data_IF_912682109182
#
_entry.id   IF_912682109182
#
_cell.length_a   1.000
_cell.length_b   1.000
_cell.length_c   1.000
_cell.angle_alpha   90.00
_cell.angle_beta   90.00
_cell.angle_gamma   90.00
#
_symmetry.space_group_name_H-M   'P 1'
#
loop_
_entity.id
_entity.type
_entity.pdbx_description
1 polymer ?
#
# COMPACT_ATOMS: atom_id res chain seq x y z
N UNK A 1 -8.59 -68.16 -7.98
CA UNK A 1 -7.89 -67.15 -6.96
C UNK A 1 -6.79 -65.73 -8.72
N UNK A 2 -6.63 -66.51 -9.31
CA UNK A 2 -6.41 -65.91 -10.74
C UNK A 2 -7.35 -64.46 -11.25
N UNK A 3 -8.69 -64.67 -11.47
CA UNK A 3 -9.82 -63.63 -11.49
C UNK A 3 -9.62 -62.02 -10.55
N UNK A 4 -9.92 -62.84 -8.99
CA UNK A 4 -10.02 -61.66 -8.49
C UNK A 4 -8.41 -60.45 -8.23
N UNK A 5 -7.11 -61.55 -8.51
CA UNK A 5 -6.17 -60.26 -8.47
C UNK A 5 -6.23 -59.66 -10.23
N UNK A 6 -6.61 -59.91 -10.87
CA UNK A 6 -6.47 -59.47 -12.37
C UNK A 6 -7.57 -58.14 -12.15
N UNK A 7 -8.87 -58.33 -11.31
CA UNK A 7 -9.76 -57.39 -11.12
C UNK A 7 -9.31 -56.04 -10.50
N UNK A 8 -8.51 -56.72 -9.48
CA UNK A 8 -7.98 -55.74 -8.14
C UNK A 8 -6.57 -54.78 -8.97
N UNK A 9 -6.02 -55.63 -9.75
CA UNK A 9 -4.30 -54.64 -10.74
C UNK A 9 -5.50 -53.48 -11.36
N UNK A 10 -6.25 -54.27 -11.90
CA UNK A 10 -6.94 -53.09 -13.15
C UNK A 10 -7.75 -51.80 -12.24
N UNK A 11 -8.22 -51.72 -11.18
CA UNK A 11 -8.76 -50.97 -10.20
C UNK A 11 -7.65 -50.13 -9.54
N UNK A 12 -6.39 -50.33 -9.09
CA UNK A 12 -5.30 -49.94 -8.48
C UNK A 12 -4.90 -49.04 -9.96
N UNK A 13 -4.76 -49.63 -10.91
CA UNK A 13 -4.22 -48.93 -11.85
C UNK A 13 -5.32 -47.73 -12.37
N UNK A 14 -6.11 -47.87 -12.55
CA UNK A 14 -7.73 -46.74 -13.09
C UNK A 14 -7.54 -45.49 -11.90
N UNK A 15 -6.91 -45.99 -10.92
CA UNK A 15 -7.03 -44.94 -9.54
C UNK A 15 -5.72 -44.00 -9.60
N UNK A 16 -4.35 -45.03 -10.06
CA UNK A 16 -3.26 -44.45 -9.97
C UNK A 16 -3.75 -42.96 -11.17
N UNK A 17 -4.26 -43.67 -12.54
CA UNK A 17 -4.13 -42.89 -13.57
C UNK A 17 -5.11 -41.46 -13.94
N UNK A 18 -6.26 -42.04 -12.53
CA UNK A 18 -7.08 -40.74 -12.14
C UNK A 18 -5.97 -39.82 -11.41
N UNK A 19 -5.38 -40.20 -10.29
CA UNK A 19 -4.70 -38.99 -9.44
C UNK A 19 -3.50 -38.58 -10.45
N UNK A 20 -3.00 -38.94 -11.14
CA UNK A 20 -2.02 -38.27 -11.92
C UNK A 20 -2.88 -36.98 -12.83
N UNK A 21 -3.39 -37.76 -13.34
CA UNK A 21 -4.24 -36.63 -14.43
C UNK A 21 -4.87 -35.44 -13.62
N UNK A 22 -5.24 -35.32 -12.45
CA UNK A 22 -5.43 -34.58 -11.45
C UNK A 22 -4.77 -33.62 -10.94
N UNK A 23 -3.36 -33.98 -11.12
CA UNK A 23 -2.43 -33.58 -10.33
C UNK A 23 -1.38 -32.70 -11.58
N UNK A 24 -1.36 -33.42 -12.60
CA UNK A 24 -0.98 -32.62 -13.70
C UNK A 24 -1.81 -30.87 -14.20
N UNK A 25 -2.86 -30.84 -13.63
CA UNK A 25 -3.46 -29.72 -14.12
C UNK A 25 -2.83 -28.50 -12.93
N UNK A 26 -2.55 -28.80 -11.62
CA UNK A 26 -1.86 -28.02 -10.32
C UNK A 26 -0.47 -27.57 -10.72
N UNK A 27 0.00 -27.32 -11.80
CA UNK A 27 1.34 -27.11 -11.72
C UNK A 27 1.77 -26.17 -12.82
N UNK A 28 0.54 -25.70 -13.48
CA UNK A 28 1.38 -24.61 -14.60
C UNK A 28 0.92 -23.46 -14.33
N UNK A 29 1.03 -22.71 -13.00
CA UNK A 29 1.22 -21.43 -12.41
C UNK A 29 2.71 -20.74 -12.84
N UNK A 30 1.98 -20.63 -14.83
CA UNK A 30 2.96 -20.12 -15.48
C UNK A 30 3.74 -18.22 -14.64
N UNK A 31 4.56 -18.86 -14.35
CA UNK A 31 5.47 -17.75 -13.83
C UNK A 31 6.01 -16.74 -14.81
N UNK A 32 4.64 -15.77 -15.08
CA UNK A 32 4.72 -14.54 -16.46
C UNK A 32 5.17 -13.38 -15.13
N UNK A 33 6.65 -13.29 -15.56
CA UNK A 33 7.13 -11.86 -15.30
C UNK A 33 6.41 -10.96 -16.17
N UNK A 34 5.37 -10.21 -14.94
CA UNK A 34 4.78 -9.11 -15.44
C UNK A 34 5.08 -7.53 -15.20
N UNK A 35 6.07 -6.72 -16.30
CA UNK A 35 6.42 -5.72 -16.25
C UNK A 35 5.46 -5.35 -17.06
N UNK A 36 4.02 -5.60 -17.83
CA UNK A 36 3.38 -4.79 -18.96
C UNK A 36 1.97 -5.55 -18.65
N UNK A 37 1.66 -6.62 -18.11
CA UNK A 37 0.33 -6.77 -18.38
C UNK A 37 -0.37 -5.61 -17.34
N UNK A 38 -1.72 -4.92 -17.97
CA UNK A 38 -2.68 -3.95 -17.62
C UNK A 38 -3.40 -4.45 -16.29
N UNK A 39 -4.05 -4.17 -15.48
CA UNK A 39 -4.34 -4.37 -13.99
C UNK A 39 -5.82 -5.11 -14.57
N UNK A 40 -6.40 -6.34 -13.90
CA UNK A 40 -7.59 -6.65 -14.04
C UNK A 40 -8.28 -5.58 -12.81
N UNK A 41 -9.77 -6.19 -13.29
CA UNK A 41 -10.75 -5.45 -12.34
C UNK A 41 -10.66 -6.16 -10.69
N UNK A 42 -9.76 -7.23 -10.64
CA UNK A 42 -10.13 -8.62 -9.55
C UNK A 42 -8.65 -7.95 -9.03
N UNK A 43 -7.51 -7.33 -9.86
CA UNK A 43 -6.76 -6.96 -8.92
C UNK A 43 -7.02 -6.10 -7.96
N UNK A 44 -7.94 -4.84 -8.46
CA UNK A 44 -8.31 -2.95 -8.38
C UNK A 44 -9.06 -3.85 -7.01
N UNK A 45 -9.95 -4.65 -6.88
CA UNK A 45 -11.08 -4.98 -5.96
C UNK A 45 -9.84 -5.73 -4.62
N UNK A 46 -8.99 -6.33 -5.71
CA UNK A 46 -8.22 -7.02 -4.05
C UNK A 46 -7.27 -5.84 -3.11
N UNK A 47 -6.65 -5.05 -4.05
CA UNK A 47 -6.20 -3.62 -3.88
C UNK A 47 -6.77 -3.08 -2.97
N UNK A 48 -7.88 -2.38 -3.01
CA UNK A 48 -8.96 -1.75 -2.35
C UNK A 48 -9.47 -2.74 -1.18
N UNK A 49 -9.57 -3.82 -1.15
CA UNK A 49 -9.84 -4.62 0.50
C UNK A 49 -8.60 -4.64 1.38
N UNK A 50 -7.57 -4.90 0.50
CA UNK A 50 -5.99 -4.60 1.52
C UNK A 50 -5.88 -3.38 1.61
N UNK A 51 -5.89 -2.42 1.05
CA UNK A 51 -5.35 -0.67 1.41
C UNK A 51 -6.87 -0.62 2.63
N UNK A 52 -8.04 -0.37 2.42
CA UNK A 52 -9.11 -0.67 3.58
C UNK A 52 -8.75 -1.31 4.76
N UNK A 53 -8.18 -2.71 4.23
CA UNK A 53 -7.85 -3.01 6.07
C UNK A 53 -6.78 -3.04 6.58
N UNK A 54 -5.89 -2.37 5.92
CA UNK A 54 -4.40 -1.62 6.34
C UNK A 54 -4.57 -0.21 7.02
N UNK A 55 -5.63 0.78 6.60
CA UNK A 55 -5.97 2.19 6.69
C UNK A 55 -4.86 2.79 6.15
N UNK A 56 -4.79 2.38 4.86
CA UNK A 56 -3.94 3.72 4.36
C UNK A 56 -4.63 4.89 4.04
N UNK A 57 -5.59 5.12 4.30
CA UNK A 57 -6.52 6.66 4.11
C UNK A 57 -7.06 7.50 5.19
N UNK A 58 -6.03 6.75 7.06
CA UNK A 58 -6.57 7.50 8.08
C UNK A 58 -5.16 8.11 7.79
N UNK A 59 -4.18 7.94 7.45
CA UNK A 59 -3.01 9.17 6.79
C UNK A 59 -3.20 9.58 5.67
N UNK A 60 -3.33 9.03 4.56
CA UNK A 60 -3.28 9.75 3.37
C UNK A 60 -4.69 10.24 2.70
N UNK A 61 -5.29 10.60 3.90
CA UNK A 61 -6.52 10.95 3.21
C UNK A 61 -6.93 12.26 4.30
N UNK A 62 -7.35 13.69 3.51
CA UNK A 62 -7.72 14.44 3.98
C UNK A 62 -9.06 14.35 5.03
N UNK A 63 -9.51 15.06 6.18
CA UNK A 63 -10.53 14.15 7.30
C UNK A 63 -11.46 16.40 7.07
N UNK A 64 -12.91 16.07 7.19
CA UNK A 64 -13.91 16.70 7.47
C UNK A 64 -14.23 16.50 9.02
N UNK A 65 -14.53 17.68 9.73
CA UNK A 65 -15.14 17.19 10.98
C UNK A 65 -16.59 17.00 10.42
N UNK A 66 -17.45 15.89 11.04
CA UNK A 66 -18.41 15.62 10.75
C UNK A 66 -19.17 15.33 12.31
N UNK A 67 -20.26 14.78 12.45
CA UNK A 67 -21.13 14.62 13.56
C UNK A 67 -19.84 13.22 14.66
N UNK A 68 -19.47 12.25 13.88
CA UNK A 68 -18.58 11.38 14.80
C UNK A 68 -17.55 11.34 14.67
N UNK A 69 -16.94 12.80 14.41
CA UNK A 69 -15.63 13.22 14.97
C UNK A 69 -14.92 13.89 13.11
N UNK A 70 -13.21 13.31 12.95
CA UNK A 70 -12.71 13.43 11.54
C UNK A 70 -13.20 12.16 10.82
N UNK A 71 -13.80 12.68 10.26
CA UNK A 71 -14.75 11.90 8.85
C UNK A 71 -13.85 11.86 7.38
N UNK A 72 -13.17 10.58 6.72
CA UNK A 72 -12.76 10.99 5.06
C UNK A 72 -13.21 12.38 4.50
N UNK A 73 -12.42 13.11 3.81
CA UNK A 73 -13.02 13.85 2.96
C UNK A 73 -13.02 13.31 1.56
N UNK A 74 -13.96 12.43 0.91
CA UNK A 74 -14.02 11.43 0.20
C UNK A 74 -13.92 12.26 -1.36
N UNK A 75 -14.38 13.33 -1.57
CA UNK A 75 -13.42 14.09 -2.69
C UNK A 75 -12.31 13.97 -3.28
N UNK A 76 -11.25 14.16 -1.64
CA UNK A 76 -9.74 14.27 -2.00
C UNK A 76 -9.37 12.88 -1.21
N UNK A 77 -10.03 11.97 -1.33
CA UNK A 77 -9.17 10.70 -0.55
C UNK A 77 -8.20 10.11 -1.65
N UNK A 78 -7.38 9.58 -0.69
CA UNK A 78 -5.63 9.20 -1.09
C UNK A 78 -4.88 10.42 -1.48
N UNK A 79 -5.36 11.93 -1.33
CA UNK A 79 -4.77 12.81 -1.73
C UNK A 79 -3.22 13.39 -0.75
N UNK A 80 -3.25 12.46 0.22
CA UNK A 80 -2.30 12.93 1.41
C UNK A 80 -3.13 14.51 1.84
N UNK A 81 -1.86 14.99 2.19
CA UNK A 81 -1.64 16.50 3.12
C UNK A 81 -1.96 17.28 2.26
N UNK A 82 -2.88 18.07 2.49
CA UNK A 82 -3.41 19.47 1.50
C UNK A 82 -2.05 20.43 1.59
N UNK A 83 -2.14 20.41 0.15
CA UNK A 83 -0.43 21.64 0.02
C UNK A 83 -0.78 22.92 0.82
N UNK A 84 -2.02 23.32 0.72
CA UNK A 84 -2.57 24.48 1.37
C UNK A 84 -2.68 24.68 2.46
N UNK A 85 -2.81 23.77 3.41
CA UNK A 85 -3.00 23.85 4.71
C UNK A 85 -1.99 24.57 5.74
N UNK A 86 -2.44 25.20 6.49
CA UNK A 86 -0.99 25.56 7.06
C UNK A 86 -0.84 24.39 8.42
N UNK A 87 0.41 24.95 8.46
CA UNK A 87 1.33 23.80 9.62
C UNK A 87 1.21 24.79 10.71
N UNK A 88 0.63 24.16 11.96
CA UNK A 88 0.26 24.53 12.82
C UNK A 88 1.71 24.97 13.86
N UNK A 89 2.08 25.72 14.57
CA UNK A 89 2.92 26.32 15.72
C UNK A 89 2.97 25.28 16.49
N UNK A 90 4.54 24.54 16.76
CA UNK A 90 4.52 23.36 17.52
C UNK A 90 5.11 23.58 18.88
N UNK A 91 4.55 23.66 19.71
CA UNK A 91 4.94 23.54 20.98
C UNK A 91 6.01 22.23 21.34
N UNK A 92 7.42 22.95 21.07
CA UNK A 92 8.83 21.96 21.05
C UNK A 92 8.73 21.04 22.04
N UNK A 93 8.25 21.45 23.45
CA UNK A 93 8.21 21.10 24.92
C UNK A 93 7.39 19.82 25.04
N UNK A 94 6.78 19.54 24.02
CA UNK A 94 5.66 18.69 24.76
C UNK A 94 6.53 17.35 23.42
N UNK A 95 7.66 17.73 23.02
CA UNK A 95 7.68 16.69 21.86
C UNK A 95 8.84 15.68 22.74
N UNK A 96 9.28 16.20 23.65
CA UNK A 96 10.07 15.41 24.43
C UNK A 96 9.38 14.18 25.03
N UNK A 97 8.26 14.16 25.10
CA UNK A 97 7.00 12.64 25.44
C UNK A 97 6.14 12.14 24.69
N UNK A 98 5.56 13.27 23.89
CA UNK A 98 4.31 12.76 22.68
C UNK A 98 5.16 13.33 21.32
N UNK A 99 4.67 12.02 20.08
CA UNK A 99 4.31 12.47 19.04
C UNK A 99 3.24 13.31 18.69
N UNK A 100 2.69 14.17 18.00
CA UNK A 100 1.38 14.77 17.86
C UNK A 100 1.20 14.53 16.61
N UNK A 101 -0.17 14.59 15.99
CA UNK A 101 -0.73 14.73 14.84
C UNK A 101 -1.80 15.91 14.80
N UNK A 102 -1.73 16.23 13.46
CA UNK A 102 -2.81 17.89 13.13
C UNK A 102 -4.17 16.75 13.15
N UNK A 103 -5.36 17.56 13.35
CA UNK A 103 -6.20 17.07 13.26
C UNK A 103 -7.03 16.04 11.99
N UNK A 104 -6.48 16.43 10.78
CA UNK A 104 -6.56 15.71 9.78
C UNK A 104 -5.99 14.32 9.45
N UNK A 105 -4.92 14.15 10.81
CA UNK A 105 -3.90 12.59 10.98
C UNK A 105 -3.24 12.71 9.25
N UNK A 106 -2.62 14.13 8.57
CA UNK A 106 -2.32 14.06 7.30
C UNK A 106 -0.91 14.56 8.00
N UNK A 107 -0.61 15.22 8.80
CA UNK A 107 0.82 15.76 9.52
C UNK A 107 0.96 15.19 10.86
N UNK A 108 2.25 14.66 11.32
CA UNK A 108 2.52 14.33 12.08
C UNK A 108 3.74 15.08 13.25
N UNK A 109 4.18 15.43 13.70
CA UNK A 109 4.78 15.92 14.65
C UNK A 109 5.83 15.03 15.61
N UNK A 110 7.37 15.13 15.57
CA UNK A 110 7.61 14.18 16.78
C UNK A 110 9.49 14.48 16.90
N UNK A 111 10.41 13.96 17.70
CA UNK A 111 11.87 14.29 17.46
C UNK A 111 12.20 14.53 15.87
N UNK A 112 11.66 13.78 14.82
CA UNK A 112 11.98 13.90 13.24
C UNK A 112 11.59 14.93 13.12
N UNK A 113 11.09 16.20 13.31
CA UNK A 113 10.71 16.95 12.68
C UNK A 113 9.01 16.70 12.43
N UNK A 114 8.34 17.93 11.34
CA UNK A 114 7.27 17.12 10.60
C UNK A 114 7.05 16.88 9.43
N UNK A 115 6.04 15.58 9.61
CA UNK A 115 6.23 14.51 8.23
C UNK A 115 4.50 15.18 7.54
N UNK A 116 4.51 14.88 6.49
CA UNK A 116 3.58 15.34 5.49
C UNK A 116 2.95 13.82 5.01
N UNK A 117 1.66 13.20 5.29
CA UNK A 117 1.29 12.03 4.41
C UNK A 117 1.56 12.49 2.80
N UNK A 118 1.87 11.28 2.02
CA UNK A 118 2.03 11.91 0.43
C UNK A 118 0.73 11.32 -0.52
N UNK A 119 0.29 12.18 -1.42
CA UNK A 119 -0.41 11.85 -2.25
C UNK A 119 -0.46 10.55 -3.07
N UNK A 120 -0.84 9.59 -2.88
CA UNK A 120 -1.34 8.43 -3.30
C UNK A 120 -1.90 8.03 -4.54
N UNK A 121 -2.76 9.10 -4.71
CA UNK A 121 -3.51 8.89 -5.95
C UNK A 121 -2.88 8.75 -7.80
N UNK A 122 -3.58 8.31 -8.68
CA UNK A 122 -3.42 8.47 -9.83
C UNK A 122 -2.48 9.64 -10.84
N UNK A 123 -3.03 10.42 -10.26
CA UNK A 123 -2.69 12.12 -10.46
C UNK A 123 -0.98 12.48 -10.47
N UNK A 124 -0.13 12.14 -11.27
CA UNK A 124 1.12 13.02 -11.72
C UNK A 124 1.73 13.31 -10.81
N UNK A 125 0.88 14.18 -9.32
CA UNK A 125 1.99 14.86 -7.98
C UNK A 125 1.67 13.65 -7.12
N UNK A 126 1.19 12.74 -7.44
CA UNK A 126 0.54 11.51 -6.19
C UNK A 126 2.06 9.89 -7.35
N UNK A 127 1.16 9.30 -7.30
CA UNK A 127 2.10 7.85 -8.08
C UNK A 127 1.41 7.77 -9.33
N UNK A 128 0.78 8.65 -10.23
CA UNK A 128 0.80 8.51 -11.47
C UNK A 128 1.78 8.13 -12.14
N UNK A 129 2.90 8.69 -12.26
CA UNK A 129 4.09 8.43 -12.74
C UNK A 129 4.83 7.48 -12.15
N UNK A 130 4.55 6.64 -10.77
CA UNK A 130 5.65 5.95 -10.65
C UNK A 130 5.22 4.37 -11.33
N UNK A 131 6.77 3.57 -11.36
CA UNK A 131 6.23 2.41 -11.20
C UNK A 131 6.19 1.13 -10.57
N UNK A 132 5.89 -0.11 -10.76
CA UNK A 132 5.10 -0.77 -9.79
C UNK A 132 6.65 -1.08 -8.70
N UNK A 133 7.81 -1.45 -9.91
CA UNK A 133 8.90 -1.50 -8.83
C UNK A 133 9.36 -0.45 -7.75
N UNK A 134 8.94 1.16 -8.09
CA UNK A 134 9.46 1.96 -7.08
C UNK A 134 7.78 1.66 -5.84
N UNK A 135 6.97 1.25 -6.61
CA UNK A 135 6.12 1.25 -5.17
C UNK A 135 6.62 0.35 -4.42
N UNK A 136 6.78 -1.13 -4.43
CA UNK A 136 7.05 -2.30 -4.07
C UNK A 136 8.78 -1.84 -3.66
N UNK A 137 9.58 -0.90 -3.71
CA UNK A 137 11.00 -0.66 -3.05
C UNK A 137 10.43 0.34 -2.05
N UNK A 138 9.55 1.37 -2.40
CA UNK A 138 9.14 2.24 -1.27
C UNK A 138 8.15 1.60 -0.20
N UNK A 139 7.71 0.46 -0.19
CA UNK A 139 7.11 -0.68 0.69
C UNK A 139 8.08 -1.30 1.84
N UNK A 140 8.90 -1.96 0.58
CA UNK A 140 9.71 -3.01 1.17
C UNK A 140 10.76 -2.61 2.02
N UNK A 141 11.81 -1.02 1.96
CA UNK A 141 12.73 -0.86 1.85
C UNK A 141 12.41 0.69 2.36
N UNK A 142 11.52 1.58 2.65
CA UNK A 142 11.18 2.60 3.08
C UNK A 142 11.66 3.76 2.14
N UNK A 143 12.04 4.05 1.47
CA UNK A 143 12.68 4.61 0.48
C UNK A 143 11.13 5.50 -0.25
N UNK A 144 11.84 7.04 -0.38
CA UNK A 144 11.01 8.25 -0.45
C UNK A 144 11.24 8.06 -2.22
N UNK A 145 10.41 7.77 -2.88
CA UNK A 145 9.49 7.28 -4.23
C UNK A 145 10.18 6.15 -4.71
N UNK A 146 10.82 5.01 -3.67
CA UNK A 146 11.02 4.43 -4.09
C UNK A 146 12.83 3.99 -4.58
N UNK A 147 13.31 5.02 -4.22
CA UNK A 147 14.71 5.78 -4.87
C UNK A 147 16.01 5.39 -4.30
N UNK A 148 17.10 4.92 -4.24
CA UNK A 148 18.13 4.73 -3.54
C UNK A 148 18.75 5.24 -2.93
N UNK A 149 18.96 7.01 -3.42
CA UNK A 149 19.46 7.70 -2.94
C UNK A 149 18.73 9.19 -2.74
N UNK A 150 17.39 8.10 -2.31
CA UNK A 150 16.11 9.49 -1.29
C UNK A 150 16.32 9.19 0.31
N UNK A 151 15.86 9.69 0.73
CA UNK A 151 15.65 10.12 2.33
C UNK A 151 14.70 8.92 2.58
N UNK A 152 14.65 8.34 3.53
CA UNK A 152 13.44 7.48 3.95
C UNK A 152 11.91 8.11 4.04
N UNK A 153 10.98 6.72 3.98
CA UNK A 153 10.00 7.35 4.37
C UNK A 153 9.77 7.69 6.00
N UNK A 154 9.11 8.89 6.46
CA UNK A 154 9.19 9.20 7.39
C UNK A 154 7.97 8.76 8.25
N UNK A 155 8.35 8.65 10.09
CA UNK A 155 7.25 8.16 10.94
C UNK A 155 6.42 9.06 10.26
N UNK A 156 4.81 9.16 10.93
CA UNK A 156 4.75 7.43 11.40
C UNK A 156 4.46 5.88 10.26
N UNK A 157 5.13 6.64 8.98
CA UNK A 157 4.06 5.78 8.23
C UNK A 157 4.79 4.06 8.45
N UNK A 158 3.76 3.13 8.33
CA UNK A 158 4.19 1.94 9.08
C UNK A 158 4.93 0.69 7.72
N UNK A 159 5.81 1.28 6.61
CA UNK A 159 6.23 0.65 6.01
C UNK A 159 6.75 -0.77 6.95
N UNK A 160 7.62 -1.13 8.10
CA UNK A 160 8.54 -2.12 8.42
C UNK A 160 7.31 -3.26 8.48
N UNK A 161 6.26 -2.69 8.92
CA UNK A 161 4.67 -3.56 8.99
C UNK A 161 4.39 -4.33 7.41
N UNK A 162 4.86 -3.22 6.58
CA UNK A 162 3.88 -3.57 5.12
C UNK A 162 4.87 -3.90 4.50
N UNK A 163 5.89 -4.49 5.10
CA UNK A 163 6.78 -4.49 4.12
C UNK A 163 7.00 -6.11 3.61
N UNK A 164 5.99 -6.92 4.42
CA UNK A 164 5.96 -8.24 4.73
C UNK A 164 4.78 -8.79 3.26
N UNK A 165 4.18 -7.73 2.47
CA UNK A 165 3.19 -8.27 1.72
C UNK A 165 3.64 -8.73 0.96
N UNK A 166 2.82 -9.82 0.20
CA UNK A 166 3.42 -10.70 -0.90
C UNK A 166 3.69 -9.80 -2.24
N UNK A 167 4.47 -10.32 -3.07
CA UNK A 167 4.26 -9.36 -4.53
C UNK A 167 2.91 -9.38 -5.28
N UNK A 168 1.87 -10.22 -5.01
CA UNK A 168 0.47 -10.16 -5.49
C UNK A 168 -0.13 -9.36 -4.71
N UNK A 169 -0.25 -9.03 -3.22
CA UNK A 169 -0.75 -8.01 -2.78
C UNK A 169 -0.08 -6.77 -2.66
N UNK A 170 1.17 -6.48 -2.72
CA UNK A 170 1.78 -4.96 -3.28
C UNK A 170 1.40 -4.79 -4.28
N UNK A 171 0.79 -5.66 -5.72
CA UNK A 171 1.46 -5.54 -6.94
C UNK A 171 -0.57 -4.89 -7.49
N UNK A 172 -1.55 -5.52 -6.17
CA UNK A 172 -3.07 -5.54 -6.19
C UNK A 172 -2.92 -3.88 -5.58
N UNK A 173 -2.41 -3.55 -4.55
CA UNK A 173 -2.71 -2.71 -3.99
C UNK A 173 -2.05 -1.07 -4.94
N UNK A 174 -1.04 -1.13 -5.12
CA UNK A 174 -0.39 -0.71 -6.28
C UNK A 174 -1.85 -0.44 -7.95
N UNK A 175 -2.14 -1.47 -8.28
CA UNK A 175 -3.17 -1.40 -8.88
C UNK A 175 -4.76 -0.73 -8.58
N UNK A 176 -5.31 -0.69 -7.75
CA UNK A 176 -6.05 0.15 -6.79
C UNK A 176 -5.53 1.65 -6.76
N UNK A 177 -4.58 1.62 -6.43
CA UNK A 177 -4.06 3.21 -6.49
C UNK A 177 -4.22 3.67 -7.88
N UNK A 178 -4.13 3.03 -8.94
CA UNK A 178 -3.60 3.57 -10.39
C UNK A 178 -5.32 3.70 -10.72
N UNK A 179 -6.11 3.02 -10.17
CA UNK A 179 -7.29 3.41 -10.69
C UNK A 179 -7.77 4.27 -10.11
N UNK A 180 -7.31 4.73 -8.65
CA UNK A 180 -7.78 6.09 -8.06
C UNK A 180 -8.74 7.05 -8.97
N UNK A 181 -9.47 8.11 -8.76
CA UNK A 181 -9.37 9.22 -9.27
C UNK A 181 -8.34 10.23 -8.97
N UNK A 182 -7.92 11.06 -10.34
CA UNK A 182 -6.94 11.62 -9.84
C UNK A 182 -7.00 12.76 -9.09
N UNK A 183 -6.22 13.40 -8.28
CA UNK A 183 -6.62 14.72 -7.44
C UNK A 183 -4.84 15.37 -7.20
N UNK A 184 -4.98 16.70 -7.84
CA UNK A 184 -3.79 17.18 -7.65
C UNK A 184 -3.47 17.73 -6.80
N UNK A 185 -2.15 17.50 -5.89
CA UNK A 185 -2.08 18.04 -4.63
C UNK A 185 -0.10 17.69 -4.77
N UNK A 186 0.70 18.60 -4.31
CA UNK A 186 2.02 18.93 -4.26
C UNK A 186 2.34 19.01 -3.18
N UNK A 187 2.21 17.74 -1.98
CA UNK A 187 2.04 17.73 -0.79
C UNK A 187 4.01 18.71 -0.26
N UNK A 188 3.58 19.11 0.77
CA UNK A 188 4.71 20.12 0.91
C UNK A 188 6.16 19.27 1.75
N UNK A 189 7.46 19.47 1.37
CA UNK A 189 8.61 19.09 2.45
C UNK A 189 8.53 19.28 3.46
N UNK A 190 8.96 18.05 4.06
CA UNK A 190 9.25 17.84 5.57
C UNK A 190 10.11 18.48 6.30
N UNK A 191 9.25 19.33 7.18
CA UNK A 191 10.16 20.39 8.28
C UNK A 191 11.12 19.63 9.19
N UNK A 192 12.58 19.70 8.94
CA UNK A 192 13.59 18.89 9.72
C UNK A 192 13.27 19.83 11.25
N UNK A 193 14.00 19.30 12.53
CA UNK A 193 14.05 19.40 13.52
C UNK A 193 14.15 21.10 13.69
N UNK A 194 15.50 21.15 13.35
CA UNK A 194 16.29 22.75 13.08
C UNK A 194 15.21 23.83 12.60
N UNK A 195 14.10 23.75 12.70
CA UNK A 195 12.91 24.39 11.54
C UNK A 195 11.50 24.13 12.70
N UNK A 196 11.46 23.73 13.63
CA UNK A 196 10.33 23.42 14.01
C UNK A 196 10.31 25.03 15.32
N UNK A 197 11.22 26.34 15.39
CA UNK A 197 11.03 27.07 16.34
C UNK A 197 11.09 28.47 15.79
N UNK A 198 11.21 28.44 14.27
CA UNK A 198 11.33 29.68 13.55
C UNK A 198 10.05 30.18 13.14
#
# INVERSE_FOLDING_TARGET
MKRTHLVMLLLVAATTALVIACNSQANEKETTNNTGAEFTPEDVKRGEYLVNAVGCDDCHSPKVFGPNGPEIDTTRRFSGHPADAPVPKVDTAVLKSWALFAHDLTAAVGPWGVSFSANLTSDESGIGNWSFDQFKKAIREGKYKGLDNSRPLLPPMPWPMYRNFSDEDLRAMFAFFKSTKPVHNVVPAPIPPTQLNK
#
